data_IF_005939311224
#
_entry.id   IF_005939311224
#
_cell.length_a   1.000
_cell.length_b   1.000
_cell.length_c   1.000
_cell.angle_alpha   90.00
_cell.angle_beta   90.00
_cell.angle_gamma   90.00
#
_symmetry.space_group_name_H-M   'P 1'
#
loop_
_entity.id
_entity.type
_entity.pdbx_description
1 polymer ?
#
# COMPACT_ATOMS: atom_id res chain seq x y z
N UNK A 1 17.51 -11.06 22.13
CA UNK A 1 16.27 -11.95 22.61
C UNK A 1 15.36 -11.43 22.23
N UNK A 2 14.24 -11.62 21.35
CA UNK A 2 12.97 -10.94 21.31
C UNK A 2 11.70 -11.14 22.47
N UNK A 3 11.69 -10.58 23.38
CA UNK A 3 10.80 -11.37 25.03
C UNK A 3 9.06 -11.48 24.18
N UNK A 4 9.01 -12.80 24.97
CA UNK A 4 7.93 -13.74 24.69
C UNK A 4 7.21 -12.67 25.88
N UNK A 5 5.96 -12.19 25.50
CA UNK A 5 4.77 -11.85 27.15
C UNK A 5 4.22 -13.30 27.50
N UNK A 6 4.28 -13.22 28.66
CA UNK A 6 3.41 -13.85 29.43
C UNK A 6 2.19 -14.38 28.81
N UNK A 7 1.21 -13.40 28.19
CA UNK A 7 -0.21 -13.63 27.42
C UNK A 7 0.12 -14.51 26.30
N UNK A 8 1.11 -14.60 25.43
CA UNK A 8 1.16 -15.30 24.45
C UNK A 8 2.68 -15.62 23.74
N UNK A 9 2.73 -17.20 23.41
CA UNK A 9 3.85 -17.74 23.62
C UNK A 9 4.44 -17.75 21.92
N UNK A 10 3.41 -17.16 21.05
CA UNK A 10 3.72 -16.89 19.58
C UNK A 10 4.91 -16.48 19.13
N UNK A 11 5.97 -16.68 18.25
CA UNK A 11 7.07 -15.98 17.69
C UNK A 11 6.64 -15.68 15.86
N UNK A 12 5.88 -15.84 15.52
CA UNK A 12 5.39 -15.99 14.54
C UNK A 12 4.58 -16.05 13.65
N UNK A 13 4.25 -14.81 12.70
CA UNK A 13 3.07 -14.74 12.30
C UNK A 13 2.19 -15.89 12.06
N UNK A 14 2.84 -17.22 11.40
CA UNK A 14 2.44 -18.79 11.33
C UNK A 14 1.19 -19.02 12.10
N UNK A 15 2.06 -18.94 13.52
CA UNK A 15 1.41 -19.71 14.87
C UNK A 15 0.00 -19.48 14.93
N UNK A 16 -0.70 -17.93 14.48
CA UNK A 16 -1.50 -17.26 14.87
C UNK A 16 -2.72 -18.13 14.05
N UNK A 17 -2.52 -18.34 13.36
CA UNK A 17 -3.59 -19.48 12.35
C UNK A 17 -4.96 -18.50 12.14
N UNK A 18 -4.29 -17.24 11.74
CA UNK A 18 -5.57 -16.41 10.71
C UNK A 18 -6.68 -17.16 9.60
N UNK A 19 -7.71 -16.90 10.32
CA UNK A 19 -8.69 -17.33 9.22
C UNK A 19 -8.53 -16.26 7.96
N UNK A 20 -7.99 -15.29 7.61
CA UNK A 20 -8.22 -14.22 6.74
C UNK A 20 -7.04 -14.11 6.67
N UNK A 21 -6.76 -13.65 5.12
CA UNK A 21 -5.27 -13.17 4.81
C UNK A 21 -4.61 -11.87 5.15
N UNK A 22 -3.65 -11.66 6.02
CA UNK A 22 -2.47 -10.58 6.70
C UNK A 22 -2.41 -9.43 5.68
N UNK A 23 -2.03 -8.45 6.09
CA UNK A 23 -1.98 -7.32 5.84
C UNK A 23 -0.61 -6.99 6.34
N UNK A 24 0.96 -6.58 5.56
CA UNK A 24 1.68 -6.18 6.68
C UNK A 24 2.11 -4.79 5.43
N UNK A 25 2.85 -3.97 6.60
CA UNK A 25 2.78 -2.86 6.40
C UNK A 25 4.09 -2.78 6.31
N UNK A 26 5.22 -1.97 5.80
CA UNK A 26 6.80 -1.83 6.13
C UNK A 26 6.98 -0.34 5.95
N UNK A 27 7.85 -0.25 6.96
CA UNK A 27 7.90 1.62 7.38
C UNK A 27 9.08 1.87 7.86
N UNK A 28 9.96 2.62 7.43
CA UNK A 28 11.22 3.06 8.76
C UNK A 28 10.90 3.12 10.29
N UNK A 29 9.90 4.12 10.57
CA UNK A 29 9.25 4.43 11.85
C UNK A 29 7.87 4.45 11.86
N UNK A 30 7.32 4.22 13.24
CA UNK A 30 6.28 4.57 13.36
C UNK A 30 5.43 6.11 13.38
N UNK A 31 5.10 6.38 11.88
CA UNK A 31 4.29 7.73 12.28
C UNK A 31 2.99 8.13 12.20
N UNK A 32 2.33 8.58 12.64
CA UNK A 32 0.53 9.32 12.85
C UNK A 32 0.24 9.08 11.57
N UNK A 33 0.73 8.67 10.52
CA UNK A 33 0.53 8.17 8.97
C UNK A 33 -0.45 6.85 8.97
N UNK A 34 0.25 5.67 9.94
CA UNK A 34 0.26 4.70 10.35
C UNK A 34 -1.30 4.83 11.06
N UNK A 35 -1.71 5.22 11.49
CA UNK A 35 -2.81 5.78 12.41
C UNK A 35 -3.99 5.74 11.47
N UNK A 36 -3.75 6.67 10.53
CA UNK A 36 -4.47 7.15 9.41
C UNK A 36 -4.96 5.70 8.49
N UNK A 37 -3.81 5.13 8.68
CA UNK A 37 -4.28 3.97 7.50
C UNK A 37 -4.62 2.50 8.27
N UNK A 38 -4.91 2.52 9.49
CA UNK A 38 -5.89 1.49 10.51
C UNK A 38 -7.32 1.90 10.69
N UNK A 39 -7.32 3.37 10.51
CA UNK A 39 -8.95 3.39 11.05
C UNK A 39 -9.85 3.23 9.85
N UNK A 40 -9.63 3.36 8.62
CA UNK A 40 -10.26 2.87 7.24
C UNK A 40 -10.58 1.23 7.29
N UNK A 41 -9.34 0.53 7.34
CA UNK A 41 -9.52 -0.60 7.48
C UNK A 41 -10.12 -1.11 8.80
N UNK A 42 -10.24 -0.79 9.78
CA UNK A 42 -10.97 -1.07 11.23
C UNK A 42 -12.22 -0.40 11.52
N UNK A 43 -12.66 0.48 10.35
CA UNK A 43 -14.15 0.90 10.13
C UNK A 43 -15.12 0.11 10.50
N UNK A 44 -16.46 0.42 11.05
CA UNK A 44 -17.79 0.04 11.75
C UNK A 44 -18.40 -0.26 10.79
N UNK A 45 -18.13 -0.34 9.35
CA UNK A 45 -19.20 -0.61 8.22
C UNK A 45 -18.75 -2.03 8.18
N UNK A 46 -17.40 -2.40 8.44
CA UNK A 46 -16.25 -3.88 7.69
C UNK A 46 -16.67 -5.06 8.92
N UNK A 47 -17.58 -6.25 8.70
CA UNK A 47 -17.74 -7.57 9.75
C UNK A 47 -16.36 -7.80 10.51
N UNK A 48 -16.65 -7.58 11.57
CA UNK A 48 -15.76 -8.49 12.08
C UNK A 48 -14.94 -9.62 11.85
N UNK A 49 -15.36 -11.10 11.20
CA UNK A 49 -15.04 -12.22 10.61
C UNK A 49 -14.41 -11.47 9.45
N UNK A 50 -14.80 -10.47 9.09
CA UNK A 50 -13.78 -10.16 7.82
C UNK A 50 -12.72 -9.49 7.67
N UNK A 51 -12.04 -9.09 8.78
CA UNK A 51 -11.07 -8.05 9.45
C UNK A 51 -9.57 -8.86 9.04
N UNK A 52 -8.91 -8.41 8.37
CA UNK A 52 -7.67 -8.88 7.65
C UNK A 52 -6.42 -8.38 9.10
N UNK A 53 -6.00 -9.21 9.56
CA UNK A 53 -4.68 -8.87 10.58
C UNK A 53 -3.53 -8.36 9.89
N UNK A 54 -3.23 -7.17 10.55
CA UNK A 54 -2.24 -6.17 10.11
C UNK A 54 -1.23 -6.31 10.84
N UNK A 55 0.38 -6.88 10.09
CA UNK A 55 1.36 -6.85 10.93
C UNK A 55 2.12 -5.35 10.16
N UNK A 56 2.66 -4.74 11.24
CA UNK A 56 3.89 -3.24 11.37
C UNK A 56 4.97 -3.80 11.07
N UNK A 57 5.89 -4.01 9.83
CA UNK A 57 7.18 -3.87 9.98
C UNK A 57 8.14 -3.09 10.27
N UNK A 58 8.36 -2.71 10.84
CA UNK A 58 9.18 -1.39 11.56
C UNK A 58 10.67 -1.42 12.02
N UNK A 59 11.55 -0.91 10.63
CA UNK A 59 12.85 -0.50 11.00
C UNK A 59 13.95 -0.15 12.44
N UNK A 60 12.70 0.53 12.95
CA UNK A 60 12.60 1.48 14.63
C UNK A 60 11.72 0.97 15.51
N UNK A 61 11.82 0.85 17.17
CA UNK A 61 11.03 0.70 17.84
C UNK A 61 9.86 2.12 17.70
N UNK A 62 8.56 1.47 18.03
CA UNK A 62 7.39 2.43 17.83
C UNK A 62 7.50 3.26 19.21
N UNK A 63 7.13 4.57 19.29
CA UNK A 63 7.09 5.30 20.69
C UNK A 63 6.08 4.70 21.13
N UNK A 64 5.92 4.88 22.86
CA UNK A 64 5.08 4.30 23.62
C UNK A 64 3.49 5.15 23.35
N UNK A 65 3.13 6.33 23.11
CA UNK A 65 2.49 6.85 23.00
C UNK A 65 2.02 6.70 21.76
N UNK A 66 2.08 6.34 20.41
CA UNK A 66 1.78 5.50 19.32
C UNK A 66 0.96 4.13 19.42
N UNK A 67 1.99 3.32 20.83
CA UNK A 67 1.32 1.93 21.06
C UNK A 67 0.22 1.70 21.66
N UNK A 68 -0.30 2.80 22.75
CA UNK A 68 -1.48 3.19 23.47
C UNK A 68 -1.92 3.90 22.57
N UNK A 69 -2.41 4.29 21.66
CA UNK A 69 -3.27 4.87 20.69
C UNK A 69 -3.83 3.07 19.48
N UNK A 70 -2.38 2.58 18.99
CA UNK A 70 -2.89 1.68 18.83
C UNK A 70 -3.63 0.08 19.17
N UNK A 71 -3.30 0.22 20.64
CA UNK A 71 -4.25 -0.87 21.53
C UNK A 71 -5.57 -1.11 21.28
N UNK A 72 -6.38 -0.14 21.03
CA UNK A 72 -7.57 0.19 20.92
C UNK A 72 -8.33 -0.69 19.80
N UNK A 73 -7.02 -0.82 18.40
CA UNK A 73 -7.86 -1.79 17.60
C UNK A 73 -7.44 -3.10 17.51
N UNK A 74 -8.52 -3.78 16.91
CA UNK A 74 -8.15 -5.10 16.95
C UNK A 74 -7.28 -5.87 15.92
N UNK A 75 -6.59 -6.86 15.91
CA UNK A 75 -5.51 -7.56 15.55
C UNK A 75 -4.68 -6.91 14.47
N UNK A 76 -4.28 -5.37 15.17
CA UNK A 76 -3.32 -5.12 14.85
C UNK A 76 -1.54 -5.59 15.78
N UNK A 77 -0.40 -5.88 14.84
CA UNK A 77 0.61 -6.12 15.65
C UNK A 77 1.63 -5.40 15.16
N UNK A 78 3.14 -5.10 15.78
CA UNK A 78 3.80 -4.64 15.39
C UNK A 78 5.41 -5.58 15.16
N UNK A 79 6.06 -5.34 14.60
CA UNK A 79 7.51 -6.60 14.91
C UNK A 79 8.81 -5.69 14.18
N UNK A 80 10.25 -5.61 15.27
CA UNK A 80 11.03 -5.08 14.75
C UNK A 80 11.39 -6.24 13.55
N UNK A 81 11.72 -4.96 12.39
CA UNK A 81 12.64 -5.56 11.00
C UNK A 81 12.65 -4.60 9.60
N UNK A 82 13.03 -5.40 8.86
CA UNK A 82 13.35 -4.51 7.52
C UNK A 82 13.03 -5.40 6.22
N UNK A 83 12.18 -5.08 5.30
CA UNK A 83 12.34 -5.72 4.20
C UNK A 83 13.20 -6.10 3.45
N UNK A 84 14.74 -5.74 3.40
CA UNK A 84 15.69 -6.35 2.81
C UNK A 84 16.13 -7.21 3.80
N UNK A 85 15.77 -8.01 4.67
CA UNK A 85 15.66 -8.99 5.52
C UNK A 85 14.70 -10.12 5.08
N UNK A 86 15.03 -10.78 4.19
CA UNK A 86 14.16 -11.88 4.00
C UNK A 86 13.64 -12.97 5.46
N UNK A 87 14.57 -13.20 6.66
CA UNK A 87 14.30 -13.96 7.57
C UNK A 87 12.60 -13.02 7.97
N UNK A 88 12.98 -11.71 8.42
CA UNK A 88 11.89 -10.73 9.09
C UNK A 88 10.82 -11.31 8.16
N UNK A 89 10.50 -10.95 6.95
CA UNK A 89 9.60 -11.22 6.28
C UNK A 89 8.72 -12.45 5.86
N UNK A 90 9.40 -13.37 6.40
CA UNK A 90 9.26 -15.08 6.61
C UNK A 90 8.33 -14.70 7.99
N UNK A 91 8.79 -14.40 9.26
CA UNK A 91 8.30 -14.19 10.37
C UNK A 91 7.05 -13.72 10.15
N UNK A 92 6.88 -12.21 9.46
CA UNK A 92 6.19 -11.32 9.58
C UNK A 92 4.97 -12.32 8.21
N UNK A 93 5.18 -13.11 8.23
CA UNK A 93 3.85 -14.36 7.76
C UNK A 93 3.76 -13.85 6.19
N UNK A 94 4.89 -13.28 5.30
CA UNK A 94 4.51 -13.04 3.96
C UNK A 94 3.85 -14.03 3.28
N UNK A 95 3.91 -15.11 3.62
CA UNK A 95 3.47 -16.05 2.67
C UNK A 95 2.26 -16.44 3.03
N UNK A 96 1.52 -16.52 3.98
CA UNK A 96 0.02 -15.77 4.22
C UNK A 96 -0.57 -14.28 4.03
N UNK A 97 0.12 -13.46 3.51
CA UNK A 97 0.01 -12.16 3.40
C UNK A 97 -1.11 -12.08 1.79
N UNK A 98 -2.22 -11.44 1.95
CA UNK A 98 -2.77 -10.88 0.54
C UNK A 98 -1.98 -9.98 -0.03
N UNK A 99 -1.74 -8.62 0.75
CA UNK A 99 -1.22 -7.36 0.44
C UNK A 99 0.13 -7.16 1.42
N UNK A 100 1.15 -6.68 1.03
CA UNK A 100 2.42 -5.76 1.16
C UNK A 100 2.54 -4.65 1.06
N UNK A 101 2.42 -3.66 1.95
CA UNK A 101 2.39 -1.94 1.82
C UNK A 101 3.88 -1.37 2.42
N UNK A 102 4.22 -0.92 1.11
CA UNK A 102 5.88 -0.69 1.34
C UNK A 102 6.26 0.77 1.18
N UNK A 103 6.04 1.97 2.56
CA UNK A 103 6.04 3.38 2.52
C UNK A 103 7.21 3.54 2.23
N UNK A 104 7.32 5.01 1.84
CA UNK A 104 8.63 5.45 1.72
C UNK A 104 9.65 5.77 2.40
N UNK A 105 11.15 5.69 2.68
CA UNK A 105 11.48 5.92 4.07
C UNK A 105 12.16 7.15 3.53
N UNK A 106 11.03 8.24 4.71
CA UNK A 106 11.61 9.66 4.38
C UNK A 106 13.13 10.12 5.31
N UNK A 107 13.68 9.26 6.04
CA UNK A 107 14.96 9.65 6.38
C UNK A 107 16.47 8.95 5.57
N UNK A 108 16.12 8.35 4.58
CA UNK A 108 17.38 7.65 4.05
C UNK A 108 17.28 8.80 2.59
N UNK A 109 16.80 10.00 2.25
CA UNK A 109 17.00 10.73 1.58
C UNK A 109 17.79 11.58 1.45
N UNK A 110 18.52 11.30 2.60
CA UNK A 110 20.04 12.32 1.99
C UNK A 110 20.57 12.40 1.03
N UNK A 111 20.67 13.59 0.46
CA UNK A 111 21.26 14.68 -0.40
C UNK A 111 21.64 14.21 -1.61
N UNK A 112 21.66 15.10 -2.66
CA UNK A 112 22.34 15.29 -3.94
C UNK A 112 21.71 14.94 -5.25
N UNK A 113 20.57 13.94 -5.29
CA UNK A 113 19.78 13.80 -6.21
C UNK A 113 18.71 13.39 -5.88
N UNK A 114 16.91 13.73 -6.42
CA UNK A 114 16.00 13.64 -6.00
C UNK A 114 15.35 12.55 -6.66
N UNK A 115 15.82 12.23 -7.63
CA UNK A 115 15.86 10.55 -8.55
C UNK A 115 16.18 9.35 -7.82
N UNK A 116 17.30 9.41 -6.91
CA UNK A 116 17.77 8.41 -5.79
C UNK A 116 17.29 8.09 -4.62
N UNK A 117 16.48 8.76 -4.25
CA UNK A 117 15.26 9.11 -3.10
C UNK A 117 14.58 7.59 -2.89
N UNK A 118 14.47 7.14 -4.14
CA UNK A 118 13.27 5.74 -4.18
C UNK A 118 14.39 4.62 -4.81
N UNK A 119 15.86 4.54 -4.40
CA UNK A 119 16.65 3.49 -5.07
C UNK A 119 16.53 2.26 -4.54
N UNK A 120 16.34 2.59 -2.69
CA UNK A 120 16.77 1.98 -1.72
C UNK A 120 15.32 0.87 -1.95
N UNK A 121 13.97 1.20 -1.65
CA UNK A 121 12.58 1.23 -1.46
C UNK A 121 12.34 0.32 -3.17
N UNK A 122 12.83 0.68 -3.96
CA UNK A 122 12.70 -0.22 -5.32
C UNK A 122 13.13 -1.51 -5.62
N UNK A 123 14.52 -1.46 -4.91
CA UNK A 123 15.78 -2.73 -5.05
C UNK A 123 14.69 -4.03 -3.96
N UNK A 124 14.27 -3.30 -2.83
CA UNK A 124 13.92 -3.92 -2.16
C UNK A 124 12.72 -5.23 -2.48
N UNK A 125 11.82 -4.32 -2.76
CA UNK A 125 10.75 -4.41 -3.60
C UNK A 125 10.73 -5.62 -4.90
N UNK A 126 11.77 -5.41 -5.72
CA UNK A 126 11.84 -5.73 -6.80
C UNK A 126 12.47 -7.29 -6.58
N UNK A 127 13.81 -7.30 -5.26
CA UNK A 127 13.68 -8.20 -4.41
C UNK A 127 13.09 -9.51 -3.82
N UNK A 128 11.83 -8.54 -3.11
CA UNK A 128 10.72 -9.30 -2.78
C UNK A 128 9.69 -10.06 -4.11
N UNK A 129 9.57 -9.28 -5.09
CA UNK A 129 9.01 -9.64 -6.15
C UNK A 129 9.44 -10.84 -7.09
N UNK A 130 10.57 -11.13 -7.14
CA UNK A 130 11.29 -12.24 -7.43
C UNK A 130 11.40 -13.46 -6.63
N UNK A 131 10.96 -13.07 -5.24
CA UNK A 131 10.95 -14.18 -4.46
C UNK A 131 9.65 -14.83 -4.47
N UNK A 132 8.68 -14.13 -4.52
CA UNK A 132 7.51 -13.83 -3.88
C UNK A 132 6.47 -13.67 -5.19
N UNK A 133 6.15 -13.81 -6.12
CA UNK A 133 5.71 -13.29 -7.61
C UNK A 133 3.90 -13.76 -7.12
N UNK A 134 3.51 -13.90 -6.20
CA UNK A 134 1.64 -13.88 -6.23
C UNK A 134 1.69 -13.15 -5.39
N UNK A 135 2.28 -12.33 -4.73
CA UNK A 135 1.73 -11.62 -3.76
C UNK A 135 1.71 -9.99 -4.09
N UNK A 136 0.65 -9.37 -4.00
CA UNK A 136 0.19 -8.02 -4.17
C UNK A 136 1.34 -6.85 -3.36
N UNK A 137 2.12 -6.46 -4.06
CA UNK A 137 2.79 -5.21 -3.28
C UNK A 137 2.31 -3.93 -3.54
N UNK A 138 2.04 -3.02 -3.00
CA UNK A 138 1.60 -1.26 -3.08
C UNK A 138 3.27 -0.96 -2.35
N UNK A 139 3.42 -0.04 -3.24
CA UNK A 139 4.32 1.15 -3.00
C UNK A 139 3.99 2.09 -2.86
N UNK A 140 4.78 3.07 -1.92
CA UNK A 140 4.96 4.23 -2.25
C UNK A 140 6.15 4.72 -2.80
N UNK A 141 6.09 5.76 -3.72
CA UNK A 141 7.31 6.18 -4.31
C UNK A 141 7.18 7.89 -4.22
N UNK A 142 8.32 8.34 -4.10
CA UNK A 142 8.85 10.28 -3.78
C UNK A 142 8.73 10.52 -5.22
N UNK A 143 9.21 10.00 -6.54
CA UNK A 143 8.43 10.67 -7.90
C UNK A 143 7.65 9.24 -8.76
N UNK A 144 6.99 9.97 -9.31
CA UNK A 144 6.42 9.61 -10.74
C UNK A 144 7.03 8.73 -11.60
N UNK A 145 8.06 9.35 -12.02
CA UNK A 145 9.19 9.05 -13.01
C UNK A 145 9.81 7.78 -12.38
N UNK A 146 9.78 7.63 -11.23
CA UNK A 146 10.81 6.33 -10.59
C UNK A 146 9.49 5.24 -10.98
N UNK A 147 8.36 5.35 -11.29
CA UNK A 147 7.39 4.13 -11.74
C UNK A 147 7.99 2.82 -12.81
N UNK A 148 9.23 3.66 -13.45
CA UNK A 148 9.54 2.25 -14.91
C UNK A 148 10.27 1.58 -14.20
N UNK A 149 10.74 1.44 -12.80
CA UNK A 149 11.56 0.79 -12.19
C UNK A 149 11.29 -0.06 -11.19
N UNK A 150 9.66 -0.45 -11.35
CA UNK A 150 8.73 -1.59 -10.53
C UNK A 150 8.48 -2.75 -11.71
N UNK A 151 8.46 -3.24 -10.93
CA UNK A 151 8.63 -5.09 -11.47
C UNK A 151 9.18 -4.98 -12.80
N UNK A 152 10.37 -4.72 -12.86
CA UNK A 152 11.26 -4.72 -14.41
C UNK A 152 11.54 -6.33 -14.55
N UNK A 153 11.22 -6.66 -15.69
CA UNK A 153 11.41 -7.98 -16.83
C UNK A 153 12.37 -7.77 -17.41
N UNK A 154 13.28 -8.41 -18.17
CA UNK A 154 14.43 -8.43 -18.64
C UNK A 154 13.43 -8.94 -20.91
N UNK A 155 13.79 -8.26 -21.58
CA UNK A 155 13.09 -8.43 -22.92
C UNK A 155 11.82 -8.40 -22.72
N UNK A 156 11.28 -7.14 -21.84
CA UNK A 156 9.36 -7.06 -22.28
C UNK A 156 9.53 -6.29 -23.39
N UNK A 157 8.98 -6.81 -24.60
CA UNK A 157 8.57 -5.89 -25.52
C UNK A 157 7.04 -4.98 -25.58
N UNK A 158 6.56 -5.38 -24.44
CA UNK A 158 4.95 -4.62 -24.09
C UNK A 158 5.37 -3.55 -23.23
N UNK A 159 6.09 -3.43 -22.45
CA UNK A 159 6.72 -2.47 -21.62
C UNK A 159 7.58 -1.56 -22.54
N UNK A 160 8.13 -1.98 -23.58
CA UNK A 160 9.11 -1.02 -24.93
C UNK A 160 7.92 -0.08 -25.39
N UNK A 161 7.20 -0.92 -26.19
CA UNK A 161 5.77 -0.34 -26.96
C UNK A 161 5.30 0.55 -25.86
N UNK A 162 4.75 0.21 -24.65
CA UNK A 162 4.08 1.16 -23.65
C UNK A 162 5.21 2.85 -23.58
N UNK A 163 6.56 2.56 -23.38
CA UNK A 163 7.48 3.51 -22.86
C UNK A 163 7.13 4.56 -24.55
N UNK A 164 7.18 4.00 -25.46
CA UNK A 164 7.20 4.41 -27.04
C UNK A 164 5.64 5.66 -26.83
N UNK A 165 4.50 5.06 -26.48
CA UNK A 165 3.01 5.57 -26.58
C UNK A 165 3.29 6.80 -25.36
N UNK A 166 3.56 6.57 -24.18
CA UNK A 166 4.09 7.51 -22.74
C UNK A 166 4.72 8.57 -23.72
N UNK A 167 6.18 8.42 -24.14
CA UNK A 167 6.97 9.65 -24.93
C UNK A 167 6.43 10.54 -25.96
N UNK A 168 5.20 9.79 -26.90
CA UNK A 168 4.14 10.65 -27.72
C UNK A 168 3.23 11.25 -26.79
N UNK A 169 2.95 10.80 -26.36
CA UNK A 169 1.79 11.73 -25.26
C UNK A 169 2.24 12.21 -24.30
N UNK A 170 3.35 12.18 -23.93
CA UNK A 170 4.55 13.79 -23.00
C UNK A 170 4.65 14.76 -24.39
N UNK A 171 5.55 14.41 -25.67
CA UNK A 171 5.01 15.20 -26.61
C UNK A 171 4.15 15.92 -27.02
N UNK A 172 2.37 15.32 -26.37
CA UNK A 172 1.58 15.84 -27.06
C UNK A 172 0.85 17.09 -25.92
N UNK A 173 1.77 17.11 -24.94
CA UNK A 173 1.38 17.60 -23.51
C UNK A 173 0.81 17.27 -22.58
N UNK A 174 0.59 16.07 -22.39
CA UNK A 174 -0.29 15.68 -21.37
C UNK A 174 0.34 14.73 -20.23
N UNK A 175 -0.30 15.58 -18.74
CA UNK A 175 0.24 15.40 -17.33
C UNK A 175 -0.03 14.55 -17.12
N UNK A 176 -0.34 12.96 -17.66
CA UNK A 176 -0.62 11.78 -17.08
C UNK A 176 -0.04 10.80 -17.86
N UNK A 177 0.87 10.95 -18.36
CA UNK A 177 1.67 10.24 -19.56
C UNK A 177 2.59 8.96 -18.53
N UNK A 178 1.95 8.98 -17.74
CA UNK A 178 2.73 7.86 -16.63
C UNK A 178 0.90 6.94 -16.66
N UNK A 179 0.12 7.07 -16.93
CA UNK A 179 -1.14 6.53 -16.81
C UNK A 179 -1.16 5.33 -17.20
N UNK A 180 -0.23 5.24 -18.42
CA UNK A 180 -0.55 4.04 -19.18
C UNK A 180 0.87 2.86 -18.70
N UNK A 181 1.41 3.18 -17.39
CA UNK A 181 2.49 2.51 -16.58
C UNK A 181 1.91 1.05 -16.15
N UNK A 182 1.78 -0.35 -16.40
CA UNK A 182 1.82 -1.11 -16.04
C UNK A 182 1.56 -1.37 -14.53
N UNK A 183 2.36 -0.41 -13.48
CA UNK A 183 3.16 -0.97 -12.21
C UNK A 183 1.69 -0.21 -11.47
N UNK A 184 1.23 1.37 -12.68
CA UNK A 184 0.15 2.22 -11.67
C UNK A 184 -1.16 2.15 -12.15
N UNK A 185 -1.46 1.33 -13.34
CA UNK A 185 -2.61 0.57 -14.05
C UNK A 185 -3.08 -0.47 -12.99
N UNK A 186 -1.98 -1.13 -12.59
CA UNK A 186 -2.20 -2.22 -12.05
C UNK A 186 -3.07 -2.00 -10.23
N UNK A 187 -2.53 -0.59 -9.50
CA UNK A 187 -2.49 -0.01 -8.66
C UNK A 187 -1.34 -0.33 -7.48
N UNK A 188 -0.25 -0.78 -8.09
CA UNK A 188 0.74 -1.49 -7.53
C UNK A 188 1.48 -0.53 -6.79
N UNK A 189 1.87 0.90 -7.55
CA UNK A 189 2.59 1.83 -7.04
C UNK A 189 1.36 3.28 -7.27
N UNK A 190 1.70 3.90 -5.83
CA UNK A 190 1.54 5.13 -5.45
C UNK A 190 2.20 6.09 -5.15
N UNK A 191 2.28 7.71 -5.70
CA UNK A 191 3.14 8.82 -5.44
C UNK A 191 2.42 10.01 -5.24
N UNK A 192 3.26 10.39 -3.70
CA UNK A 192 2.77 11.46 -2.78
C UNK A 192 2.33 12.63 -3.97
N UNK A 193 3.20 12.68 -4.83
CA UNK A 193 3.19 13.84 -6.02
C UNK A 193 1.50 13.91 -6.78
N UNK A 194 0.94 12.73 -6.59
CA UNK A 194 -0.17 12.93 -7.50
C UNK A 194 -1.43 13.83 -6.79
N UNK A 195 -1.09 13.86 -5.57
CA UNK A 195 -2.12 14.79 -4.62
C UNK A 195 -1.87 16.45 -4.59
N UNK A 196 -0.65 16.65 -4.96
CA UNK A 196 -0.63 18.09 -5.56
C UNK A 196 -1.54 18.57 -6.45
N UNK A 197 -1.92 17.76 -7.28
CA UNK A 197 -2.57 17.92 -8.82
C UNK A 197 -3.99 17.87 -8.38
N UNK A 198 -4.85 17.47 -7.23
CA UNK A 198 -6.06 17.86 -6.00
C UNK A 198 -5.69 18.86 -5.40
N UNK A 199 -4.55 19.71 -4.91
CA UNK A 199 -4.98 20.88 -4.52
C UNK A 199 -4.96 21.89 -5.52
N UNK A 200 -4.41 21.58 -6.55
CA UNK A 200 -4.57 22.99 -7.74
C UNK A 200 -5.99 22.91 -7.96
N UNK A 201 -6.73 21.73 -8.14
CA UNK A 201 -8.25 21.01 -8.39
C UNK A 201 -8.80 22.25 -7.37
N UNK A 202 -8.64 21.77 -5.86
CA UNK A 202 -9.67 22.36 -5.20
C UNK A 202 -9.34 23.54 -5.21
N UNK A 203 -8.83 24.73 -5.24
CA UNK A 203 -8.73 25.88 -6.02
C UNK A 203 -9.63 26.63 -6.88
N UNK A 204 -10.00 25.82 -7.42
CA UNK A 204 -11.57 25.93 -8.58
C UNK A 204 -12.86 25.38 -8.18
N UNK A 205 -12.41 24.12 -7.15
CA UNK A 205 -13.68 23.21 -7.20
C UNK A 205 -13.34 23.00 -5.14
N UNK A 206 -14.16 24.09 -4.18
CA UNK A 206 -14.02 23.33 -3.41
C UNK A 206 -14.75 21.99 -2.47
N UNK A 207 -15.66 21.91 -3.26
CA UNK A 207 -15.80 20.18 -3.10
C UNK A 207 -14.83 19.03 -3.29
N UNK A 208 -14.09 19.16 -3.75
CA UNK A 208 -13.12 18.37 -4.08
C UNK A 208 -12.16 17.40 -2.62
N UNK A 209 -11.95 18.64 -1.75
CA UNK A 209 -10.92 17.68 -0.84
C UNK A 209 -11.91 17.16 -0.17
N UNK A 210 -13.45 17.68 0.64
CA UNK A 210 -14.84 17.01 1.43
C UNK A 210 -14.59 16.13 0.70
N UNK A 211 -15.08 15.56 -0.59
CA UNK A 211 -15.24 14.31 -1.22
C UNK A 211 -14.74 13.51 -1.12
N UNK A 212 -13.60 13.28 -1.52
CA UNK A 212 -12.57 12.68 -1.82
C UNK A 212 -12.21 12.48 0.43
N UNK A 213 -11.94 13.00 1.25
CA UNK A 213 -12.03 13.07 2.31
C UNK A 213 -13.17 11.83 2.45
N UNK A 214 -14.38 11.91 2.06
CA UNK A 214 -15.70 10.96 2.04
C UNK A 214 -15.50 9.77 1.72
N UNK A 215 -14.87 9.91 0.44
CA UNK A 215 -14.66 8.51 -0.68
C UNK A 215 -13.89 7.95 0.37
N UNK A 216 -11.94 8.15 0.78
CA UNK A 216 -11.69 7.49 1.70
C UNK A 216 -11.84 7.03 3.12
N UNK A 217 -13.47 7.49 3.77
CA UNK A 217 -13.48 7.64 4.88
C UNK A 217 -12.70 8.34 5.90
N UNK A 218 -11.96 9.09 6.27
CA UNK A 218 -11.14 9.78 6.73
C UNK A 218 -12.41 10.45 7.73
N UNK A 219 -13.63 11.34 6.74
CA UNK A 219 -14.21 12.07 7.46
C UNK A 219 -15.72 11.60 6.90
N UNK A 220 -16.45 11.39 8.06
CA UNK A 220 -17.53 10.46 8.28
C UNK A 220 -18.92 11.63 8.70
N UNK A 221 -19.66 11.78 7.50
CA UNK A 221 -21.27 12.63 7.98
C UNK A 221 -22.15 11.53 8.02
N UNK A 222 -23.59 11.96 8.78
CA UNK A 222 -24.91 11.02 8.93
C UNK A 222 -25.21 11.32 7.74
N UNK A 223 -25.46 9.57 7.23
CA UNK A 223 -25.23 9.43 5.71
C UNK A 223 -24.56 9.30 4.64
N UNK A 224 -23.22 9.27 5.14
CA UNK A 224 -22.05 9.52 4.23
C UNK A 224 -22.16 7.92 3.74
N UNK A 225 -21.90 7.18 2.49
CA UNK A 225 -21.57 6.21 1.87
C UNK A 225 -20.42 5.55 1.89
N UNK A 226 -19.79 4.30 1.71
CA UNK A 226 -18.17 3.68 1.80
C UNK A 226 -17.87 3.26 0.90
N UNK A 227 -16.33 3.11 0.16
CA UNK A 227 -16.39 2.39 -0.89
C UNK A 227 -16.43 0.32 -0.46
N UNK A 228 -17.02 0.00 -0.95
CA UNK A 228 -16.81 -1.37 -1.04
C UNK A 228 -16.33 -2.43 -2.67
N UNK A 229 -15.80 -3.41 -2.56
CA UNK A 229 -15.93 -3.86 -3.60
C UNK A 229 -16.30 -5.65 -3.73
N UNK A 230 -16.96 -5.92 -4.95
CA UNK A 230 -17.59 -6.75 -5.24
C UNK A 230 -16.59 -7.61 -6.57
N UNK A 231 -16.19 -8.74 -6.29
CA UNK A 231 -15.51 -9.74 -6.88
C UNK A 231 -17.14 -10.27 -7.92
N UNK A 232 -17.03 -10.01 -9.08
CA UNK A 232 -17.58 -10.66 -10.09
C UNK A 232 -17.34 -12.27 -10.26
N UNK A 233 -17.95 -13.32 -9.44
CA UNK A 233 -17.82 -14.90 -9.69
C UNK A 233 -18.76 -15.39 -10.50
N UNK A 234 -18.74 -16.65 -11.28
CA UNK A 234 -19.24 -17.58 -12.00
C UNK A 234 -20.51 -17.20 -12.07
N UNK A 235 -21.33 -17.28 -10.93
CA UNK A 235 -22.24 -16.96 -10.74
C UNK A 235 -23.49 -15.56 -10.99
N UNK A 236 -22.55 -14.55 -11.19
CA UNK A 236 -22.88 -13.40 -11.45
C UNK A 236 -22.49 -13.01 -12.84
N UNK A 237 -21.70 -14.13 -13.46
CA UNK A 237 -21.51 -13.53 -15.36
C UNK A 237 -23.03 -13.22 -15.94
N UNK A 238 -23.76 -14.23 -15.56
CA UNK A 238 -25.51 -14.10 -16.63
C UNK A 238 -26.02 -12.24 -16.63
N UNK A 239 -25.46 -11.32 -15.63
CA UNK A 239 -25.53 -9.87 -15.47
C UNK A 239 -25.00 -9.46 -17.08
N UNK A 240 -24.01 -10.06 -17.34
CA UNK A 240 -23.34 -9.92 -18.98
C UNK A 240 -22.80 -8.41 -19.37
N UNK A 241 -23.37 -7.04 -18.75
CA UNK A 241 -23.31 -5.83 -19.28
C UNK A 241 -23.31 -5.09 -17.96
N UNK A 242 -22.40 -4.00 -18.06
CA UNK A 242 -22.17 -2.83 -16.80
C UNK A 242 -23.26 -2.59 -16.07
N UNK A 243 -23.94 -2.09 -17.18
CA UNK A 243 -25.60 -0.94 -16.85
C UNK A 243 -26.78 -1.98 -16.52
N UNK A 244 -26.41 -3.67 -15.92
CA UNK A 244 -27.23 -4.52 -15.76
C UNK A 244 -26.66 -5.00 -14.02
N UNK A 245 -25.36 -4.58 -13.78
CA UNK A 245 -24.78 -4.44 -12.41
C UNK A 245 -25.16 -3.70 -12.09
#
# INVERSE_FOLDING_TARGET
MFAVCEHCNYRNANEYNWQTKTIILAADYASNGIYNFIIPLRAHFKSKTTLNPIIMLLERRPEIAFLDAISYFPLVYWMLGSIDCLDDLLRAGILLAENVVVVNKELSNSAEEDTLADCNTIVAVQTMFKFFPGIRTITELSQSSNMRFMQFRAQDKYALHLSKMEKKEKERGSHISYMFRLPFAAGSVFSASMLDTLLYQAFVKDYVITFIRLLLGVDQAPGSGFLTSMKITKDDMWIRTYGRL
#
